data_IF_835657560249
#
_entry.id   IF_835657560249
#
_cell.length_a   1.000
_cell.length_b   1.000
_cell.length_c   1.000
_cell.angle_alpha   90.00
_cell.angle_beta   90.00
_cell.angle_gamma   90.00
#
_symmetry.space_group_name_H-M   'P 1'
#
loop_
_entity.id
_entity.type
_entity.pdbx_description
1 polymer ?
#
# COMPACT_ATOMS: atom_id res chain seq x y z
N UNK A 1 -6.63 -18.58 -3.52
CA UNK A 1 -5.30 -18.66 -3.16
C UNK A 1 -5.21 -16.79 -2.65
N UNK A 2 -4.13 -16.39 -2.13
CA UNK A 2 -4.45 -15.11 -1.16
C UNK A 2 -4.04 -13.78 -2.21
N UNK A 3 -3.94 -13.96 -3.62
CA UNK A 3 -3.95 -12.99 -4.63
C UNK A 3 -4.94 -13.13 -5.72
N UNK A 4 -5.04 -12.20 -6.13
CA UNK A 4 -6.37 -11.88 -7.20
C UNK A 4 -5.41 -11.28 -8.49
N UNK A 5 -5.73 -11.74 -9.36
CA UNK A 5 -5.47 -10.99 -10.39
C UNK A 5 -6.30 -10.17 -11.10
N UNK A 6 -5.92 -8.87 -11.07
CA UNK A 6 -6.27 -7.76 -11.38
C UNK A 6 -6.68 -7.27 -12.99
N UNK A 7 -5.22 -7.18 -13.44
CA UNK A 7 -5.03 -7.00 -14.78
C UNK A 7 -4.23 -7.98 -15.58
N UNK A 8 -4.48 -8.74 -16.73
CA UNK A 8 -3.50 -9.02 -17.97
C UNK A 8 -4.09 -8.66 -19.16
N UNK A 9 -2.43 -8.25 -19.88
CA UNK A 9 -2.82 -7.80 -21.31
C UNK A 9 -1.00 -8.13 -21.52
N UNK A 10 -1.43 -7.96 -22.89
CA UNK A 10 -0.29 -7.89 -23.99
C UNK A 10 -0.16 -6.45 -24.55
N UNK A 11 0.78 -5.68 -24.01
CA UNK A 11 0.69 -3.83 -24.51
C UNK A 11 2.11 -3.88 -24.69
N UNK A 12 1.98 -2.50 -25.63
CA UNK A 12 3.26 -1.88 -25.50
C UNK A 12 3.50 -1.16 -24.25
N UNK A 13 4.01 -1.27 -22.99
CA UNK A 13 4.09 -1.07 -22.13
C UNK A 13 4.40 -1.23 -20.78
N UNK A 14 4.27 -0.23 -19.20
CA UNK A 14 5.07 -1.17 -18.12
C UNK A 14 4.25 -0.85 -17.07
N UNK A 15 4.30 -1.23 -16.19
CA UNK A 15 3.86 -1.14 -14.45
C UNK A 15 4.49 -0.57 -13.65
N UNK A 16 4.13 1.32 -12.96
CA UNK A 16 4.36 1.78 -12.16
C UNK A 16 3.62 1.85 -10.92
N UNK A 17 4.84 2.27 -10.10
CA UNK A 17 4.64 2.35 -8.57
C UNK A 17 4.71 3.71 -8.15
N UNK A 18 3.12 4.18 -7.11
CA UNK A 18 3.65 5.40 -6.44
C UNK A 18 2.98 5.36 -5.16
N UNK A 19 3.49 5.31 -3.82
CA UNK A 19 3.10 5.11 -2.80
C UNK A 19 3.96 5.58 -1.81
N UNK A 20 3.18 5.65 -0.29
CA UNK A 20 4.01 5.87 1.04
C UNK A 20 3.37 5.34 1.90
N UNK A 21 4.62 5.47 3.39
CA UNK A 21 3.78 5.34 4.38
C UNK A 21 3.08 6.69 4.93
N UNK A 22 2.41 5.84 5.81
CA UNK A 22 1.60 6.36 7.11
C UNK A 22 1.55 7.31 8.11
N UNK A 23 3.44 6.55 8.44
CA UNK A 23 3.88 6.91 9.80
C UNK A 23 5.18 7.44 9.70
N UNK A 24 5.65 8.12 10.59
CA UNK A 24 7.12 7.74 11.05
C UNK A 24 7.72 7.21 12.22
N UNK A 25 9.27 6.54 11.59
CA UNK A 25 9.71 5.65 12.13
C UNK A 25 10.19 6.41 13.74
N UNK A 26 9.97 5.45 14.92
CA UNK A 26 10.13 5.41 16.35
C UNK A 26 11.78 5.12 16.52
N UNK A 27 12.37 5.30 17.51
CA UNK A 27 13.17 4.88 18.17
C UNK A 27 13.06 3.60 19.36
N UNK A 28 13.74 2.56 19.63
CA UNK A 28 13.40 1.51 20.15
C UNK A 28 13.08 2.11 21.63
N UNK A 29 12.69 1.73 22.28
CA UNK A 29 12.10 1.73 23.57
C UNK A 29 11.45 3.26 23.79
N UNK A 30 10.81 3.72 22.77
CA UNK A 30 10.83 5.02 23.46
C UNK A 30 9.55 5.64 21.89
N UNK A 31 8.63 6.88 22.59
CA UNK A 31 7.63 7.17 21.37
C UNK A 31 8.36 8.41 21.00
N UNK A 32 9.71 8.77 20.85
CA UNK A 32 10.33 9.77 19.81
C UNK A 32 10.89 9.17 18.68
N UNK A 33 11.23 10.16 17.64
CA UNK A 33 11.50 9.92 16.30
C UNK A 33 12.67 8.88 16.26
N UNK A 34 12.76 8.29 15.01
CA UNK A 34 13.89 7.14 15.31
C UNK A 34 14.34 6.17 14.17
N UNK A 35 14.89 5.07 14.04
CA UNK A 35 15.32 4.25 13.11
C UNK A 35 14.41 2.61 13.45
N UNK A 36 13.85 2.81 14.24
CA UNK A 36 13.26 0.96 14.23
C UNK A 36 12.33 0.42 13.10
N UNK A 37 11.85 1.46 12.36
CA UNK A 37 10.99 0.76 11.37
C UNK A 37 9.43 0.52 11.83
N UNK A 38 9.32 0.40 13.14
CA UNK A 38 8.42 0.88 13.49
C UNK A 38 7.48 2.00 13.82
N UNK A 39 6.27 2.36 13.23
CA UNK A 39 5.84 3.45 13.33
C UNK A 39 5.30 4.03 14.75
N UNK A 40 6.02 5.39 15.10
CA UNK A 40 5.47 5.83 16.61
C UNK A 40 4.44 7.65 16.43
N UNK A 41 4.25 7.56 14.96
CA UNK A 41 2.75 8.83 15.11
C UNK A 41 2.87 8.79 13.56
N UNK A 42 1.77 8.83 12.92
CA UNK A 42 1.30 8.66 11.86
C UNK A 42 1.38 10.30 11.02
N UNK A 43 2.02 10.26 9.80
CA UNK A 43 1.79 11.22 9.01
C UNK A 43 0.26 11.85 9.16
N UNK A 44 0.42 13.36 8.64
CA UNK A 44 -0.60 14.01 8.31
C UNK A 44 -0.54 14.93 7.87
N UNK A 45 -1.47 15.60 6.81
CA UNK A 45 -1.54 16.20 5.71
C UNK A 45 -2.03 17.59 6.54
N UNK A 46 -2.09 17.95 7.98
CA UNK A 46 -2.39 18.76 8.30
C UNK A 46 -1.35 19.24 8.98
N UNK A 47 -0.85 20.44 8.81
CA UNK A 47 0.42 20.77 9.41
C UNK A 47 1.06 21.61 10.43
N UNK A 48 -0.17 21.50 10.99
CA UNK A 48 -0.52 22.36 12.45
C UNK A 48 -0.67 21.24 13.35
N UNK A 49 -0.58 19.37 13.41
CA UNK A 49 -0.75 18.74 14.36
C UNK A 49 0.80 18.70 14.59
N UNK A 50 1.08 18.29 15.51
CA UNK A 50 2.21 17.64 16.12
C UNK A 50 2.34 16.47 17.62
N UNK A 51 2.66 15.59 17.70
CA UNK A 51 2.86 14.17 18.30
C UNK A 51 4.20 14.23 19.06
N UNK A 52 4.29 14.94 20.70
CA UNK A 52 5.03 15.00 21.12
C UNK A 52 7.05 15.46 20.75
N UNK A 53 7.57 14.62 20.36
CA UNK A 53 8.97 15.24 19.53
C UNK A 53 9.07 15.13 18.58
N UNK A 54 7.91 14.47 17.58
CA UNK A 54 7.88 14.37 16.12
C UNK A 54 7.42 15.61 15.81
N UNK A 55 8.21 15.23 14.05
CA UNK A 55 8.05 16.58 13.14
C UNK A 55 6.15 17.36 13.14
N UNK A 56 6.33 18.43 12.73
CA UNK A 56 5.35 19.00 12.49
C UNK A 56 4.28 18.07 11.56
N UNK A 57 2.83 18.25 11.21
CA UNK A 57 2.28 17.07 10.63
C UNK A 57 2.24 15.49 11.13
N UNK A 58 2.40 15.60 12.20
CA UNK A 58 2.08 13.86 12.64
C UNK A 58 0.59 14.38 13.61
N UNK A 59 -0.01 13.10 13.98
CA UNK A 59 -0.84 13.23 14.97
C UNK A 59 -0.79 11.27 15.57
N UNK A 60 -1.67 10.85 16.16
CA UNK A 60 -1.96 9.54 16.21
C UNK A 60 -3.86 8.94 16.48
N UNK A 61 -4.03 9.62 16.11
CA UNK A 61 -5.12 9.86 15.31
C UNK A 61 -5.55 9.48 13.75
N UNK A 62 -5.39 8.24 13.23
CA UNK A 62 -5.65 7.93 12.05
C UNK A 62 -6.72 8.48 11.00
N UNK A 63 -7.88 9.40 11.89
CA UNK A 63 -8.48 9.99 10.84
C UNK A 63 -8.34 10.92 10.74
N UNK A 64 -7.34 11.31 11.06
CA UNK A 64 -6.56 12.95 10.41
C UNK A 64 -4.95 12.41 9.99
N UNK A 65 -4.85 10.79 9.78
CA UNK A 65 -3.58 10.44 9.03
C UNK A 65 -3.98 10.76 7.31
N UNK A 66 -2.19 10.96 6.75
CA UNK A 66 -2.40 11.17 5.27
C UNK A 66 -0.86 11.34 4.80
N UNK A 67 -0.58 11.05 3.76
CA UNK A 67 0.78 11.14 2.63
C UNK A 67 0.54 11.38 1.77
N UNK A 68 1.57 11.82 0.79
CA UNK A 68 1.57 11.92 -0.77
C UNK A 68 2.91 10.96 -0.98
N UNK A 69 2.24 10.58 -2.83
CA UNK A 69 3.33 10.77 -3.24
C UNK A 69 3.01 10.99 -4.87
N UNK A 70 4.20 11.05 -5.46
CA UNK A 70 4.13 11.53 -7.05
C UNK A 70 4.18 9.99 -8.22
N UNK A 71 3.08 10.38 -8.61
CA UNK A 71 3.08 9.58 -10.02
C UNK A 71 3.96 10.36 -10.85
N UNK A 72 4.98 9.59 -11.64
CA UNK A 72 5.28 9.97 -13.03
C UNK A 72 5.26 9.40 -14.05
N UNK A 73 4.47 9.69 -15.25
CA UNK A 73 4.51 8.35 -16.48
C UNK A 73 5.52 9.58 -17.62
N UNK A 74 5.96 8.35 -18.19
CA UNK A 74 6.10 9.02 -19.66
C UNK A 74 5.49 9.91 -20.43
N UNK A 75 5.52 10.63 -20.82
CA UNK A 75 4.85 11.52 -21.83
C UNK A 75 4.37 10.33 -23.23
N UNK A 76 3.19 10.94 -23.52
CA UNK A 76 2.32 10.23 -24.73
C UNK A 76 1.72 8.71 -23.50
N UNK A 77 1.53 8.49 -22.66
CA UNK A 77 1.32 7.37 -21.94
C UNK A 77 -0.49 7.72 -21.71
N UNK A 78 -0.75 6.89 -21.78
CA UNK A 78 -2.16 6.33 -21.25
C UNK A 78 -2.64 5.47 -20.42
N UNK A 79 -3.13 5.51 -19.45
CA UNK A 79 -3.65 4.61 -18.04
C UNK A 79 -4.31 3.06 -18.54
N UNK A 80 -4.41 2.11 -18.49
CA UNK A 80 -4.89 1.07 -18.90
C UNK A 80 -5.85 0.71 -17.41
N UNK A 81 -4.93 0.50 -16.25
CA UNK A 81 -5.45 -0.06 -15.18
C UNK A 81 -4.73 0.78 -13.67
N UNK A 82 -5.38 0.65 -13.12
CA UNK A 82 -4.50 1.05 -11.38
C UNK A 82 -6.00 0.86 -10.46
N UNK A 83 -4.75 0.31 -9.60
CA UNK A 83 -5.02 -0.22 -8.46
C UNK A 83 -4.60 0.39 -7.22
N UNK A 84 -5.38 1.14 -6.24
CA UNK A 84 -5.03 1.72 -5.24
C UNK A 84 -4.77 0.56 -4.53
N UNK A 85 -3.91 0.09 -3.29
CA UNK A 85 -3.80 -0.95 -2.37
C UNK A 85 -3.28 0.01 -1.06
N UNK A 86 -4.13 -0.58 0.24
CA UNK A 86 -3.87 0.17 1.61
C UNK A 86 -3.81 -0.93 2.60
N UNK A 87 -3.29 -0.65 3.56
CA UNK A 87 -3.16 -1.68 5.15
C UNK A 87 -2.95 -1.09 6.19
N UNK A 88 -2.53 -1.34 6.99
CA UNK A 88 -2.10 -0.92 8.38
C UNK A 88 -2.30 -2.43 9.45
N UNK A 89 -1.89 -1.73 10.43
CA UNK A 89 -1.95 -2.87 12.30
C UNK A 89 -3.32 -2.64 12.10
N UNK A 90 -4.38 -3.37 12.15
CA UNK A 90 -5.79 -3.09 12.83
C UNK A 90 -6.15 -3.54 14.54
N UNK A 91 -5.25 -4.94 15.01
CA UNK A 91 -5.31 -5.24 16.53
C UNK A 91 -4.00 -5.61 17.05
N UNK A 92 -4.16 -5.17 18.47
CA UNK A 92 -2.96 -5.41 19.29
C UNK A 92 -4.14 -6.87 20.12
N UNK A 93 -3.19 -7.36 20.97
CA UNK A 93 -3.95 -7.38 22.26
C UNK A 93 -4.52 -7.13 23.13
N UNK A 94 -4.51 -5.65 23.18
CA UNK A 94 -5.36 -4.89 23.89
C UNK A 94 -6.53 -3.87 23.15
N UNK A 95 -5.95 -3.34 21.63
CA UNK A 95 -6.65 -2.95 21.13
C UNK A 95 -7.24 -3.52 19.60
N UNK A 96 -8.46 -3.07 18.80
CA UNK A 96 -9.34 -4.12 18.09
C UNK A 96 -10.34 -2.77 17.22
N UNK A 97 -9.60 -2.57 15.75
CA UNK A 97 -10.41 -1.41 15.36
C UNK A 97 -11.28 -2.54 13.95
N UNK A 98 -11.06 -3.89 13.60
CA UNK A 98 -11.51 -4.78 12.94
C UNK A 98 -12.86 -4.27 12.54
N UNK A 99 -13.71 -3.61 12.93
CA UNK A 99 -14.92 -3.20 12.55
C UNK A 99 -14.70 -1.73 11.28
N UNK A 100 -13.94 -1.15 11.72
CA UNK A 100 -13.06 0.33 10.39
C UNK A 100 -12.83 -0.23 9.40
N UNK A 101 -11.88 -1.40 9.31
CA UNK A 101 -11.07 -1.37 8.21
C UNK A 101 -11.60 -1.73 7.33
N UNK A 102 -12.93 -1.36 7.04
CA UNK A 102 -13.60 -1.54 5.37
C UNK A 102 -14.35 -0.19 5.53
N UNK A 103 -13.75 0.57 6.21
CA UNK A 103 -14.23 2.45 6.05
C UNK A 103 -13.53 2.51 4.71
N UNK A 104 -14.14 3.54 4.05
CA UNK A 104 -13.16 4.21 2.37
C UNK A 104 -12.08 4.90 3.39
N UNK A 105 -11.45 4.38 2.57
CA UNK A 105 -10.69 5.95 2.72
C UNK A 105 -10.46 7.26 1.70
N UNK A 106 -9.77 8.21 2.08
CA UNK A 106 -10.19 9.63 1.13
C UNK A 106 -8.69 9.54 -0.13
N UNK A 107 -8.86 9.63 -0.92
CA UNK A 107 -7.89 9.30 -2.37
C UNK A 107 -8.09 11.33 -2.71
N UNK A 108 -6.56 11.46 -3.38
CA UNK A 108 -6.70 12.61 -4.15
C UNK A 108 -6.04 12.46 -5.17
N UNK A 109 -6.20 13.04 -6.16
CA UNK A 109 -5.49 12.75 -7.36
C UNK A 109 -5.04 14.76 -8.03
N UNK A 110 -4.22 14.93 -8.81
CA UNK A 110 -4.09 16.48 -9.22
C UNK A 110 -5.33 16.70 -9.88
N UNK A 111 -6.42 16.19 -9.95
CA UNK A 111 -7.58 16.98 -10.67
C UNK A 111 -8.70 16.84 -9.79
N UNK A 112 -8.59 15.58 -8.86
CA UNK A 112 -9.61 15.87 -7.63
C UNK A 112 -9.44 15.30 -6.58
N UNK A 113 -9.85 16.10 -5.46
CA UNK A 113 -9.81 16.08 -4.28
C UNK A 113 -11.19 15.51 -3.25
N UNK A 114 -10.71 14.32 -2.39
CA UNK A 114 -11.01 14.22 -1.36
C UNK A 114 -12.24 13.08 -1.85
N UNK A 115 -12.15 12.30 -2.86
CA UNK A 115 -12.84 11.27 -3.61
C UNK A 115 -12.69 9.69 -2.39
N UNK A 116 -14.40 9.44 -1.61
CA UNK A 116 -13.94 7.94 -0.98
C UNK A 116 -13.55 6.96 -1.98
N UNK A 117 -12.82 5.93 -1.16
CA UNK A 117 -12.73 4.93 -2.17
C UNK A 117 -13.11 3.94 -0.91
N UNK A 118 -14.40 2.88 -1.49
CA UNK A 118 -14.41 1.67 -0.49
C UNK A 118 -13.68 0.64 -1.26
N UNK A 119 -12.97 -0.14 -0.03
CA UNK A 119 -12.56 -1.51 -0.42
C UNK A 119 -12.86 -2.65 -1.25
N UNK A 120 -12.60 -3.31 -2.22
CA UNK A 120 -12.78 -4.32 -2.91
C UNK A 120 -13.36 -5.64 -2.16
N UNK A 121 -14.07 -6.00 -2.19
CA UNK A 121 -14.25 -7.29 -1.09
C UNK A 121 -13.34 -8.27 -1.71
N UNK A 122 -13.68 -8.70 -3.30
CA UNK A 122 -12.68 -9.82 -3.89
C UNK A 122 -10.98 -9.73 -3.26
N UNK A 123 -10.78 -8.41 -3.10
CA UNK A 123 -9.27 -8.17 -2.39
C UNK A 123 -8.78 -8.03 -1.13
N UNK A 124 -9.88 -8.20 -0.51
CA UNK A 124 -9.87 -7.94 0.99
C UNK A 124 -9.52 -8.82 1.68
N UNK A 125 -8.14 -8.79 2.51
CA UNK A 125 -7.79 -9.83 3.60
C UNK A 125 -7.51 -9.32 4.99
N UNK A 126 -7.64 -10.51 6.15
CA UNK A 126 -7.09 -10.18 7.45
C UNK A 126 -6.18 -11.24 7.83
N UNK A 127 -5.26 -10.66 8.15
CA UNK A 127 -4.16 -11.60 9.17
C UNK A 127 -3.86 -11.58 10.51
N UNK A 128 -4.45 -12.57 11.14
CA UNK A 128 -4.10 -12.82 12.59
C UNK A 128 -2.99 -13.48 12.95
N UNK A 129 -2.23 -12.82 13.98
CA UNK A 129 -0.60 -14.17 14.01
C UNK A 129 -0.79 -13.98 15.64
N UNK A 130 -0.54 -14.81 16.52
CA UNK A 130 -0.23 -14.72 17.87
C UNK A 130 0.92 -15.61 18.07
N UNK A 131 1.97 -15.16 18.49
CA UNK A 131 3.32 -15.63 19.04
C UNK A 131 3.72 -14.93 20.64
N UNK A 132 3.83 -15.76 21.45
CA UNK A 132 3.84 -15.77 22.75
C UNK A 132 3.11 -14.67 23.49
N UNK A 133 1.83 -14.83 23.61
CA UNK A 133 0.71 -14.58 24.05
C UNK A 133 0.69 -13.33 23.19
N UNK A 134 1.31 -12.75 22.09
CA UNK A 134 0.96 -11.34 21.51
C UNK A 134 0.50 -11.63 20.60
N UNK A 135 -0.97 -10.85 20.50
CA UNK A 135 -1.80 -11.39 19.29
C UNK A 135 -1.95 -9.88 18.31
N UNK A 136 -1.44 -10.13 17.32
CA UNK A 136 -1.20 -8.69 16.12
C UNK A 136 -1.64 -9.24 14.78
N UNK A 137 -2.89 -8.35 14.73
CA UNK A 137 -3.72 -8.26 13.17
C UNK A 137 -3.60 -7.10 11.92
N UNK A 138 -3.02 -7.38 10.94
CA UNK A 138 -2.77 -6.89 9.81
C UNK A 138 -3.68 -7.03 8.65
N UNK A 139 -3.78 -5.82 7.75
CA UNK A 139 -4.73 -6.41 7.03
C UNK A 139 -4.48 -5.30 5.30
N UNK A 140 -5.29 -5.96 4.35
CA UNK A 140 -4.70 -5.45 3.10
C UNK A 140 -6.10 -4.99 2.51
N UNK A 141 -6.11 -4.28 1.65
CA UNK A 141 -7.44 -3.44 0.97
C UNK A 141 -7.07 -3.28 -0.32
N UNK A 142 -7.65 -3.25 -1.28
CA UNK A 142 -7.53 -2.77 -2.59
C UNK A 142 -8.55 -2.57 -3.46
N UNK A 143 -8.62 -1.55 -4.20
CA UNK A 143 -9.52 -1.01 -5.23
C UNK A 143 -9.18 -0.51 -6.23
N UNK A 144 -10.14 -0.57 -7.35
CA UNK A 144 -9.92 -0.07 -8.66
C UNK A 144 -10.11 1.33 -8.99
N UNK A 145 -9.20 1.79 -9.26
CA UNK A 145 -9.14 3.52 -9.58
C UNK A 145 -8.56 4.19 -10.89
N UNK A 146 -9.08 3.08 -11.93
CA UNK A 146 -8.74 3.43 -12.89
C UNK A 146 -8.79 4.47 -13.93
N UNK A 147 -10.36 4.59 -13.46
CA UNK A 147 -11.13 6.30 -13.99
C UNK A 147 -10.53 7.81 -13.47
N UNK A 148 -10.01 7.72 -12.14
CA UNK A 148 -9.43 8.61 -11.47
C UNK A 148 -7.95 9.04 -12.06
N UNK A 149 -7.27 7.92 -12.13
CA UNK A 149 -6.11 7.94 -12.28
C UNK A 149 -5.87 8.06 -14.15
N UNK A 150 -6.27 7.66 -14.85
CA UNK A 150 -6.53 7.66 -16.16
C UNK A 150 -7.08 9.38 -16.49
N UNK A 151 -7.53 10.08 -15.83
CA UNK A 151 -8.28 11.49 -16.02
C UNK A 151 -6.90 12.24 -15.91
N UNK A 152 -6.23 12.10 -14.65
CA UNK A 152 -5.34 12.65 -13.88
C UNK A 152 -3.84 12.52 -14.45
N UNK A 153 -3.30 11.46 -14.62
CA UNK A 153 -2.04 10.90 -15.36
C UNK A 153 -0.91 11.50 -14.18
N UNK A 154 0.03 12.22 -14.85
CA UNK A 154 1.13 12.18 -13.84
C UNK A 154 0.77 13.31 -12.78
N UNK A 155 1.23 13.51 -11.31
CA UNK A 155 1.09 14.41 -10.28
C UNK A 155 0.93 13.62 -8.85
N UNK A 156 0.86 14.63 -8.43
CA UNK A 156 0.80 14.30 -6.48
C UNK A 156 -0.46 13.82 -6.47
N UNK A 157 -0.38 12.61 -5.97
CA UNK A 157 -1.37 11.64 -5.55
C UNK A 157 -1.60 11.54 -3.71
N UNK A 158 -2.72 11.37 -3.29
CA UNK A 158 -2.63 11.45 -1.46
C UNK A 158 -3.62 10.45 -1.45
N UNK A 159 -3.05 9.86 0.14
CA UNK A 159 -4.42 8.58 0.54
C UNK A 159 -4.11 9.12 2.11
N UNK A 160 -5.68 9.56 2.50
CA UNK A 160 -5.92 10.13 4.17
C UNK A 160 -7.38 8.39 4.72
N UNK A 161 -6.81 8.63 6.15
CA UNK A 161 -7.86 7.60 6.51
C UNK A 161 -7.71 6.49 6.51
N UNK A 162 -6.37 5.88 6.26
CA UNK A 162 -6.38 4.18 6.55
C UNK A 162 -6.50 3.62 8.06
N UNK A 163 -7.60 3.52 8.03
CA UNK A 163 -7.62 3.05 9.85
C UNK A 163 -6.13 2.13 10.04
N UNK A 164 -5.70 2.31 11.07
CA UNK A 164 -4.23 1.71 11.74
C UNK A 164 -4.49 2.02 13.15
N UNK A 165 -3.43 1.51 13.91
CA UNK A 165 -3.08 1.09 15.31
C UNK A 165 -2.01 1.82 15.57
N UNK A 166 -1.67 2.50 16.64
CA UNK A 166 -0.18 3.20 17.19
C UNK A 166 -0.37 2.34 18.36
N UNK A 167 -0.11 1.25 18.55
CA UNK A 167 0.00 0.79 20.84
C UNK A 167 1.55 1.55 20.81
N UNK A 168 1.52 1.72 22.48
CA UNK A 168 2.15 2.34 23.08
C UNK A 168 3.24 1.51 23.40
N UNK A 169 4.69 2.34 23.65
CA UNK A 169 6.00 1.50 23.78
C UNK A 169 6.53 0.16 24.83
N UNK A 170 5.29 -0.31 25.69
CA UNK A 170 5.75 -1.04 27.00
C UNK A 170 5.07 -2.32 26.35
N UNK A 171 4.57 -2.27 25.05
CA UNK A 171 3.51 -3.58 24.94
C UNK A 171 4.96 -4.15 23.22
N UNK A 172 4.97 -5.36 22.87
CA UNK A 172 5.59 -6.18 22.16
C UNK A 172 4.94 -5.46 20.76
N UNK A 173 3.64 -5.38 20.56
CA UNK A 173 2.75 -5.31 19.60
C UNK A 173 3.08 -3.45 19.09
N UNK A 174 3.76 -2.75 19.92
CA UNK A 174 4.57 -1.07 19.37
C UNK A 174 5.44 -1.62 18.68
N UNK A 175 6.43 -2.15 18.16
CA UNK A 175 7.38 -3.06 17.28
C UNK A 175 6.82 -3.26 16.01
N UNK A 176 4.98 -3.38 15.83
CA UNK A 176 4.42 -4.00 14.78
C UNK A 176 3.29 -2.69 14.40
N UNK A 177 3.53 -1.44 14.79
CA UNK A 177 2.67 -0.48 14.04
C UNK A 177 3.13 -0.03 12.78
N UNK A 178 2.44 -0.43 11.62
CA UNK A 178 2.42 0.11 10.74
C UNK A 178 1.19 0.21 9.82
N UNK A 179 1.47 1.39 8.73
CA UNK A 179 0.43 1.89 7.76
C UNK A 179 0.53 2.33 6.80
N UNK A 180 0.50 2.09 5.46
CA UNK A 180 1.22 2.78 4.04
C UNK A 180 -0.22 2.48 3.12
N UNK A 181 0.08 3.24 1.96
CA UNK A 181 -0.27 2.85 0.73
C UNK A 181 0.37 2.72 -0.91
N UNK A 182 -0.01 2.15 -1.48
CA UNK A 182 0.53 1.90 -2.74
C UNK A 182 -0.14 2.40 -4.14
N UNK A 183 -0.12 2.87 -4.99
CA UNK A 183 -0.72 2.92 -6.61
C UNK A 183 -0.50 2.36 -7.07
N UNK A 184 -0.42 1.30 -7.60
CA UNK A 184 -0.12 0.71 -9.09
C UNK A 184 -0.31 1.34 -10.13
N UNK A 185 0.32 1.43 -11.20
CA UNK A 185 -0.50 1.68 -12.51
C UNK A 185 -0.52 1.07 -13.56
N UNK A 186 -0.79 0.43 -14.59
CA UNK A 186 -0.44 -0.30 -15.46
C UNK A 186 -0.58 0.90 -16.84
N UNK A 187 0.16 0.88 -17.41
CA UNK A 187 0.22 1.93 -18.81
C UNK A 187 0.52 1.68 -20.18
N UNK A 188 -0.02 2.10 -21.30
CA UNK A 188 0.39 2.02 -22.59
C UNK A 188 1.47 3.37 -22.91
N UNK A 189 2.43 2.79 -23.45
CA UNK A 189 2.94 3.89 -24.63
C UNK A 189 4.23 3.45 -25.48
N UNK A 190 3.57 4.10 -26.69
CA UNK A 190 3.76 3.24 -28.27
C UNK A 190 5.44 3.45 -28.31
N UNK A 191 6.18 4.15 -27.66
CA UNK A 191 7.75 3.94 -27.48
C UNK A 191 8.10 2.79 -27.06
N UNK A 192 7.58 1.92 -25.97
CA UNK A 192 7.87 1.19 -25.17
C UNK A 192 7.73 -0.12 -25.79
N UNK A 193 8.70 -1.14 -25.58
CA UNK A 193 8.44 -2.77 -26.15
C UNK A 193 7.01 -3.82 -25.58
N UNK A 194 6.69 -4.47 -26.82
CA UNK A 194 5.93 -5.36 -26.13
C UNK A 194 6.13 -6.24 -24.95
N UNK A 195 5.07 -5.89 -23.91
CA UNK A 195 5.11 -6.87 -22.96
C UNK A 195 4.02 -7.25 -22.80
N UNK A 196 4.19 -8.70 -21.86
CA UNK A 196 2.93 -9.30 -20.86
C UNK A 196 2.93 -8.69 -19.70
N UNK A 197 1.99 -8.11 -19.00
CA UNK A 197 1.55 -6.67 -17.80
C UNK A 197 0.71 -7.89 -17.37
N UNK A 198 0.84 -8.32 -15.77
CA UNK A 198 -0.02 -8.94 -14.87
C UNK A 198 0.00 -8.29 -13.38
N UNK A 199 -0.88 -7.42 -13.18
CA UNK A 199 -0.82 -7.16 -11.84
C UNK A 199 -1.58 -8.20 -11.19
N UNK A 200 -1.00 -8.29 -9.85
CA UNK A 200 -2.09 -9.52 -8.43
C UNK A 200 -2.46 -8.32 -7.46
N UNK A 201 -3.06 -8.42 -6.85
CA UNK A 201 -3.24 -7.72 -5.38
C UNK A 201 -3.76 -8.64 -4.56
N UNK A 202 -3.56 -8.29 -3.24
CA UNK A 202 -3.52 -9.30 -2.14
C UNK A 202 -2.80 -9.22 -1.41
N UNK A 203 -2.41 -10.30 -0.13
CA UNK A 203 -1.67 -10.34 0.92
C UNK A 203 -1.19 -11.64 1.55
N UNK A 204 -0.07 -12.13 2.36
CA UNK A 204 0.05 -13.36 2.41
C UNK A 204 1.40 -12.85 3.98
N UNK A 205 0.95 -13.62 5.04
CA UNK A 205 1.93 -13.41 6.11
C UNK A 205 3.45 -14.36 5.91
N UNK A 206 4.29 -14.05 6.27
CA UNK A 206 5.62 -14.49 6.29
C UNK A 206 6.04 -14.31 7.33
N UNK A 207 6.30 -15.58 8.42
CA UNK A 207 6.98 -15.39 9.31
C UNK A 207 8.56 -16.43 9.88
N UNK A 208 9.06 -16.21 10.92
CA UNK A 208 10.34 -17.10 10.75
C UNK A 208 9.74 -18.34 10.89
N UNK A 209 8.65 -19.12 11.73
CA UNK A 209 7.96 -19.72 12.23
C UNK A 209 7.08 -20.65 11.01
N UNK A 210 6.55 -19.72 9.62
CA UNK A 210 6.37 -20.17 8.56
C UNK A 210 7.57 -20.49 7.36
N UNK A 211 8.06 -19.89 7.35
CA UNK A 211 9.58 -19.85 6.51
C UNK A 211 8.92 -18.85 5.43
N UNK A 212 9.10 -19.32 3.91
CA UNK A 212 8.73 -19.11 2.51
C UNK A 212 7.00 -19.51 2.28
N UNK A 213 6.85 -18.40 1.61
CA UNK A 213 5.25 -18.51 1.42
C UNK A 213 5.57 -18.74 -0.57
N UNK A 214 4.90 -19.13 -1.17
CA UNK A 214 5.02 -19.60 -2.80
C UNK A 214 3.73 -18.73 -3.43
N UNK A 215 3.92 -17.96 -3.96
CA UNK A 215 2.86 -17.60 -4.99
C UNK A 215 2.34 -17.85 -5.86
N UNK A 216 2.06 -19.00 -6.96
CA UNK A 216 2.28 -19.02 -8.29
C UNK A 216 1.27 -18.07 -8.88
N UNK A 217 1.84 -17.53 -10.02
CA UNK A 217 1.34 -16.73 -11.08
C UNK A 217 1.40 -17.52 -12.44
N UNK A 218 0.19 -17.02 -12.71
CA UNK A 218 -0.20 -18.07 -14.30
C UNK A 218 -0.86 -17.00 -15.11
N UNK A 219 -1.13 -17.31 -16.33
CA UNK A 219 -1.97 -16.64 -17.50
C UNK A 219 -0.38 -15.72 -17.79
N UNK A 220 0.79 -16.23 -17.81
CA UNK A 220 1.38 -14.93 -18.45
C UNK A 220 2.49 -15.60 -19.86
N UNK A 221 2.47 -15.07 -20.75
CA UNK A 221 3.42 -15.63 -22.15
C UNK A 221 4.90 -14.87 -21.73
N UNK A 222 6.06 -15.68 -21.58
CA UNK A 222 7.35 -15.35 -22.06
C UNK A 222 7.54 -15.58 -23.30
N UNK A 223 7.94 -14.35 -23.98
CA UNK A 223 8.54 -14.17 -25.51
C UNK A 223 9.77 -15.11 -25.17
N UNK A 224 9.57 -16.40 -26.43
CA UNK A 224 10.36 -17.25 -26.36
C UNK A 224 11.76 -16.86 -27.45
N UNK A 225 11.48 -15.34 -27.96
CA UNK A 225 12.44 -15.34 -28.79
C UNK A 225 13.88 -14.94 -28.63
N UNK A 226 13.53 -14.54 -27.68
CA UNK A 226 15.12 -13.87 -26.72
C UNK A 226 15.79 -15.12 -26.44
N UNK A 227 16.08 -16.42 -26.07
CA UNK A 227 16.49 -17.36 -25.82
C UNK A 227 17.21 -17.49 -27.33
N UNK A 228 16.91 -17.35 -27.89
CA UNK A 228 17.76 -18.26 -29.52
C UNK A 228 18.77 -17.25 -29.54
N UNK A 229 18.93 -16.16 -29.53
CA UNK A 229 19.85 -14.85 -30.27
C UNK A 229 21.12 -15.07 -29.31
N UNK A 230 21.57 -16.28 -28.31
CA UNK A 230 22.67 -16.05 -27.59
C UNK A 230 23.47 -17.44 -27.62
N UNK A 231 23.08 -18.10 -28.97
CA UNK A 231 23.81 -19.63 -29.28
C UNK A 231 24.60 -18.92 -30.41
N UNK A 232 25.92 -18.05 -30.85
CA UNK A 232 26.71 -18.13 -31.37
C UNK A 232 27.85 -17.36 -30.98
#
# INVERSE_FOLDING_TARGET
>A
MPFVQRYSDVKKGAIIFAGNTLGLSKAANSNSPGTEGSIGAFTSLNTSLQVGNFPAGTTLDYTLNGSRAQLSLPAGSSVLYAELVWGGLYRSTVNNISNLINNPVVFSTPLSANVQIAPDAATSQDFVITVDNVTVGFYVRSANVTALVAAALSGAYSVQRVPALIEAIDSRTSQTNHAGWTLAVVYENQTLDLRNLTLWSGGNVVSPSTGSTTVTVTNFLTPVSYTHLRAH
#
